data_IF_002717177058
#
_entry.id   IF_002717177058
#
_cell.length_a   1.000
_cell.length_b   1.000
_cell.length_c   1.000
_cell.angle_alpha   90.00
_cell.angle_beta   90.00
_cell.angle_gamma   90.00
#
_symmetry.space_group_name_H-M   'P 1'
#
loop_
_entity.id
_entity.type
_entity.pdbx_description
1 polymer ?
#
# COMPACT_ATOMS: atom_id res chain seq x y z
N UNK A 1 24.90 17.39 11.70
CA UNK A 1 23.80 16.93 11.58
C UNK A 1 23.90 15.36 10.37
N UNK A 2 23.96 14.32 11.16
CA UNK A 2 23.66 13.35 10.74
C UNK A 2 22.01 12.83 10.28
N UNK A 3 21.54 13.24 9.34
CA UNK A 3 20.35 12.54 8.82
C UNK A 3 20.15 10.96 8.48
N UNK A 4 18.99 10.39 9.91
CA UNK A 4 19.18 9.33 10.08
C UNK A 4 18.36 8.75 8.65
N UNK A 5 18.70 8.81 7.81
CA UNK A 5 17.82 8.40 6.15
C UNK A 5 18.20 6.49 6.07
N UNK A 6 18.37 5.89 6.70
CA UNK A 6 18.76 4.76 6.95
C UNK A 6 17.69 3.83 7.12
N UNK A 7 16.68 3.99 8.19
CA UNK A 7 15.74 3.69 8.63
C UNK A 7 15.00 3.96 7.45
N UNK A 8 14.79 5.40 7.01
CA UNK A 8 13.31 5.51 6.27
C UNK A 8 14.35 4.88 4.32
N UNK A 9 15.52 4.55 4.29
CA UNK A 9 15.68 3.70 2.90
C UNK A 9 15.46 2.18 3.88
N UNK A 10 15.88 1.55 4.80
CA UNK A 10 14.89 0.19 4.98
C UNK A 10 13.47 0.25 4.67
N UNK A 11 12.76 0.29 5.37
CA UNK A 11 11.18 0.82 4.83
C UNK A 11 11.19 1.09 3.73
N UNK A 12 11.93 1.68 2.97
CA UNK A 12 11.36 2.16 1.30
C UNK A 12 11.49 1.20 0.49
N UNK A 13 13.01 0.60 1.03
CA UNK A 13 13.15 -0.38 -0.38
C UNK A 13 13.13 -2.07 0.28
N UNK A 14 12.78 -2.45 1.47
CA UNK A 14 12.50 -3.51 1.84
C UNK A 14 10.61 -3.63 1.30
N UNK A 15 10.04 -2.54 1.92
CA UNK A 15 8.53 -2.71 1.23
C UNK A 15 8.31 -2.70 -0.28
N UNK A 16 9.21 -2.25 -1.41
CA UNK A 16 9.75 -2.46 -2.54
C UNK A 16 9.39 -3.90 -3.09
N UNK A 17 10.18 -5.13 -2.80
CA UNK A 17 10.60 -5.96 -2.54
C UNK A 17 9.00 -7.12 -2.62
N UNK A 18 8.29 -6.41 -2.13
CA UNK A 18 6.91 -7.11 -1.23
C UNK A 18 5.92 -7.35 -2.90
N UNK A 19 6.36 -5.90 -3.95
CA UNK A 19 5.39 -5.94 -4.80
C UNK A 19 5.88 -6.75 -6.27
N UNK A 20 7.10 -7.50 -6.07
CA UNK A 20 8.36 -7.42 -7.45
C UNK A 20 7.37 -9.24 -7.61
N UNK A 21 7.04 -9.47 -6.21
CA UNK A 21 6.48 -11.16 -6.27
C UNK A 21 4.88 -10.79 -6.42
N UNK A 22 4.26 -12.13 -7.02
CA UNK A 22 2.77 -12.30 -6.70
C UNK A 22 1.92 -12.52 -5.56
N UNK A 23 1.37 -11.54 -5.10
CA UNK A 23 0.95 -11.79 -3.67
C UNK A 23 0.64 -13.55 -3.13
N UNK A 24 0.13 -14.20 -3.92
CA UNK A 24 0.05 -15.75 -4.08
C UNK A 24 0.79 -16.86 -3.81
N UNK A 25 2.27 -16.26 -3.60
CA UNK A 25 3.70 -16.70 -3.45
C UNK A 25 3.48 -16.89 -1.64
N UNK A 26 3.04 -15.61 -0.97
CA UNK A 26 3.28 -15.75 0.34
C UNK A 26 2.29 -16.79 1.26
N UNK A 27 2.25 -17.02 2.43
CA UNK A 27 1.27 -17.69 3.05
C UNK A 27 0.14 -16.77 3.45
N UNK A 28 -0.99 -17.35 3.90
CA UNK A 28 -2.26 -16.72 4.10
C UNK A 28 -2.28 -15.83 5.19
N UNK A 29 -1.34 -15.49 6.31
CA UNK A 29 -0.89 -14.31 6.99
C UNK A 29 -0.54 -12.97 6.64
N UNK A 30 0.42 -13.30 5.85
CA UNK A 30 1.33 -11.94 4.66
C UNK A 30 0.34 -12.09 3.97
N UNK A 31 -0.70 -12.36 3.57
CA UNK A 31 -1.62 -12.23 2.06
C UNK A 31 -2.29 -11.33 2.87
N UNK A 32 -2.90 -11.60 3.68
CA UNK A 32 -3.98 -10.72 5.01
C UNK A 32 -3.79 -9.38 5.37
N UNK A 33 -2.25 -9.42 5.93
CA UNK A 33 -1.60 -8.16 6.06
C UNK A 33 -1.54 -7.19 4.98
N UNK A 34 -0.72 -7.82 3.75
CA UNK A 34 -0.86 -6.94 2.28
C UNK A 34 -1.56 -6.49 1.92
N UNK A 35 -3.10 -7.45 2.01
CA UNK A 35 -4.44 -7.25 1.57
C UNK A 35 -5.16 -5.87 2.40
N UNK A 36 -5.24 -6.28 3.32
CA UNK A 36 -6.14 -5.50 4.03
C UNK A 36 -5.56 -4.36 5.10
N UNK A 37 -4.60 -4.97 5.67
CA UNK A 37 -3.91 -3.73 6.71
C UNK A 37 -3.08 -2.77 6.16
N UNK A 38 -2.00 -2.94 5.26
CA UNK A 38 -1.40 -2.59 4.06
C UNK A 38 -2.08 -2.14 2.52
N UNK A 39 -3.04 -2.19 2.58
CA UNK A 39 -3.60 -2.56 0.86
C UNK A 39 -2.62 -2.75 -0.40
N UNK A 40 -1.41 -2.95 0.11
CA UNK A 40 -0.26 -3.09 -1.07
C UNK A 40 -0.86 -4.05 -2.22
N UNK A 41 -1.35 -5.38 -2.27
CA UNK A 41 -1.92 -5.73 -2.70
C UNK A 41 -2.73 -4.95 -4.15
N UNK A 42 -3.38 -3.97 -3.97
CA UNK A 42 -4.13 -3.36 -4.61
C UNK A 42 -2.88 -2.44 -5.99
N UNK A 43 -1.33 -2.20 -5.51
CA UNK A 43 -0.79 -1.61 -6.17
C UNK A 43 -0.65 -2.26 -7.68
N UNK A 44 -0.17 -3.06 -7.56
CA UNK A 44 0.11 -3.99 -8.92
C UNK A 44 -0.98 -5.22 -8.85
N UNK A 45 -0.87 -6.19 -8.17
CA UNK A 45 -1.25 -7.42 -7.91
C UNK A 45 -2.72 -7.69 -8.54
N UNK A 46 -3.79 -7.23 -7.51
CA UNK A 46 -5.06 -7.13 -8.09
C UNK A 46 -5.23 -6.54 -9.42
N UNK A 47 -4.89 -5.78 -9.93
CA UNK A 47 -5.66 -4.94 -11.38
C UNK A 47 -4.49 -5.93 -12.44
N UNK A 48 -2.94 -6.27 -12.06
CA UNK A 48 -2.72 -7.13 -12.98
C UNK A 48 -3.31 -8.53 -13.26
N UNK A 49 -4.03 -9.23 -12.12
CA UNK A 49 -4.93 -10.03 -12.45
C UNK A 49 -6.31 -10.20 -13.36
N UNK A 50 -6.73 -8.95 -12.91
CA UNK A 50 -7.81 -8.71 -13.78
C UNK A 50 -7.11 -8.42 -15.72
N UNK A 51 -6.26 -7.58 -15.86
CA UNK A 51 -5.54 -7.22 -16.95
C UNK A 51 -4.83 -8.96 -17.81
N UNK A 52 -4.62 -9.76 -17.20
CA UNK A 52 -3.63 -10.69 -17.77
C UNK A 52 -5.12 -12.36 -17.10
N UNK A 53 -6.20 -11.58 -16.87
CA UNK A 53 -7.20 -12.78 -17.15
C UNK A 53 -6.54 -14.08 -16.05
N UNK A 54 -5.76 -13.54 -14.47
CA UNK A 54 -5.32 -14.42 -13.94
C UNK A 54 -6.43 -15.11 -13.12
N UNK A 55 -6.95 -16.34 -12.36
CA UNK A 55 -7.70 -16.86 -11.64
C UNK A 55 -7.28 -17.02 -10.68
N UNK A 56 -5.59 -16.68 -10.26
CA UNK A 56 -4.99 -17.08 -9.22
C UNK A 56 -5.50 -16.63 -7.22
N UNK A 57 -7.24 -16.94 -7.42
CA UNK A 57 -8.02 -16.53 -6.50
C UNK A 57 -7.33 -16.77 -5.23
N UNK A 58 -6.60 -16.55 -4.04
CA UNK A 58 -5.99 -17.42 -3.22
C UNK A 58 -7.13 -17.27 -2.08
N UNK A 59 -7.43 -16.55 -1.14
CA UNK A 59 -8.17 -16.18 -0.02
C UNK A 59 -9.48 -15.25 0.00
N UNK A 60 -9.28 -14.29 -1.37
CA UNK A 60 -10.36 -13.32 -1.42
C UNK A 60 -10.89 -13.01 -2.77
N UNK A 61 -12.01 -12.84 -2.34
CA UNK A 61 -13.19 -12.85 -4.01
C UNK A 61 -12.63 -11.88 -4.63
N UNK A 62 -12.89 -12.73 -6.02
CA UNK A 62 -12.89 -12.37 -7.27
C UNK A 62 -13.07 -10.82 -7.93
N UNK A 63 -14.21 -10.21 -6.77
CA UNK A 63 -14.59 -9.05 -6.75
C UNK A 63 -13.66 -7.51 -6.12
N UNK A 64 -12.23 -8.57 -5.54
CA UNK A 64 -11.18 -7.67 -5.04
C UNK A 64 -10.54 -6.82 -6.23
N UNK A 65 -10.58 -7.35 -7.43
CA UNK A 65 -9.61 -7.02 -8.48
C UNK A 65 -10.60 -5.31 -8.82
N UNK A 66 -11.65 -5.15 -8.68
CA UNK A 66 -12.59 -4.40 -9.20
C UNK A 66 -12.09 -3.20 -8.23
N UNK A 67 -12.07 -3.41 -6.62
CA UNK A 67 -11.54 -2.41 -6.20
C UNK A 67 -10.45 -1.32 -5.54
N UNK A 68 -9.69 -2.02 -7.03
CA UNK A 68 -8.28 -0.95 -7.04
C UNK A 68 -8.35 0.73 -6.83
N UNK A 69 -9.21 0.81 -7.57
CA UNK A 69 -9.84 2.31 -7.81
C UNK A 69 -10.12 2.85 -6.51
N UNK A 70 -11.30 2.16 -5.63
CA UNK A 70 -11.97 2.72 -4.60
C UNK A 70 -10.83 3.38 -3.20
N UNK A 71 -10.11 1.66 -3.05
CA UNK A 71 -9.08 1.46 -2.77
C UNK A 71 -7.95 3.03 -2.72
N UNK A 72 -7.60 2.89 -3.54
CA UNK A 72 -6.64 4.21 -4.14
C UNK A 72 -7.28 5.52 -3.72
N UNK A 73 -8.50 5.64 -3.80
CA UNK A 73 -9.25 6.63 -3.48
C UNK A 73 -9.81 6.90 -2.10
N UNK A 74 -9.81 5.72 -1.49
CA UNK A 74 -9.48 6.32 -0.08
C UNK A 74 -8.08 6.74 0.71
N UNK A 75 -7.27 5.52 0.46
CA UNK A 75 -6.20 5.95 0.99
C UNK A 75 -5.69 7.85 0.28
N UNK A 76 -5.77 7.92 -0.78
CA UNK A 76 -5.28 9.16 -1.00
C UNK A 76 -6.01 10.34 -0.57
N UNK A 77 -7.21 10.15 -0.41
CA UNK A 77 -8.11 11.12 0.41
C UNK A 77 -7.71 10.87 2.24
N UNK A 78 -7.43 10.01 2.41
CA UNK A 78 -6.73 9.80 4.05
C UNK A 78 -5.07 10.59 3.90
N UNK A 79 -4.78 9.97 2.69
CA UNK A 79 -3.41 11.30 2.88
C UNK A 79 -3.58 12.48 2.66
N UNK A 80 -4.72 12.83 2.13
CA UNK A 80 -5.05 14.13 2.06
C UNK A 80 -5.19 15.19 3.42
N UNK A 81 -6.05 14.45 3.86
CA UNK A 81 -6.87 14.62 5.62
C UNK A 81 -5.42 14.50 6.89
N UNK A 82 -4.93 13.71 6.75
CA UNK A 82 -3.67 13.48 7.40
C UNK A 82 -2.49 14.61 6.95
N UNK A 83 -2.42 15.12 6.03
CA UNK A 83 -0.86 16.53 5.46
C UNK A 83 -2.18 17.77 6.06
N UNK A 84 -3.18 17.97 5.58
CA UNK A 84 -3.93 18.92 6.40
C UNK A 84 -4.22 19.28 7.94
N UNK A 85 -3.92 17.94 8.59
CA UNK A 85 -4.25 18.31 9.88
C UNK A 85 -2.68 18.14 10.42
N UNK A 86 -1.22 17.68 9.55
CA UNK A 86 -0.08 17.87 10.07
C UNK A 86 0.14 19.40 9.89
N UNK A 87 -0.20 19.63 8.77
CA UNK A 87 0.13 21.38 8.86
C UNK A 87 -0.94 22.64 9.54
N UNK A 88 -1.89 22.08 9.42
CA UNK A 88 -2.40 22.90 10.48
C UNK A 88 -1.94 23.08 12.09
N UNK A 89 -1.44 21.61 12.54
CA UNK A 89 -0.95 21.70 13.45
C UNK A 89 0.65 22.12 13.99
N UNK A 90 1.17 22.12 12.78
CA UNK A 90 2.58 23.19 12.17
C UNK A 90 2.76 24.63 12.84
N UNK A 91 2.23 24.70 14.06
CA UNK A 91 2.67 26.01 14.17
C UNK A 91 4.68 26.35 14.11
N UNK A 92 4.71 27.37 12.90
CA UNK A 92 5.82 28.13 12.29
C UNK A 92 6.25 28.51 14.17
N UNK A 93 7.51 27.86 14.55
CA UNK A 93 8.03 28.48 15.39
C UNK A 93 8.92 29.90 14.81
N UNK A 94 8.41 30.75 14.74
CA UNK A 94 8.24 31.99 13.49
C UNK A 94 9.93 32.69 14.13
N UNK A 95 10.69 32.56 12.53
CA UNK A 95 12.21 33.15 12.53
C UNK A 95 11.77 33.98 11.39
#
# INVERSE_FOLDING_TARGET
MVRNTSLAQLFLHDFKDFIRYPVSIYPASIQIVLTLVVPYAFINFYPAQYFLNKQDFLLFHPVFQYLTLAVGAVLFTGAILLWRWGINHYHSTGS
#
